data_IF_860754367945
#
_entry.id   IF_860754367945
#
_cell.length_a   1.000
_cell.length_b   1.000
_cell.length_c   1.000
_cell.angle_alpha   90.00
_cell.angle_beta   90.00
_cell.angle_gamma   90.00
#
_symmetry.space_group_name_H-M   'P 1'
#
loop_
_entity.id
_entity.type
_entity.pdbx_description
1 polymer ?
#
# COMPACT_ATOMS: atom_id res chain seq x y z
N UNK A 1 12.06 -29.64 -74.22
CA UNK A 1 10.76 -30.09 -73.54
C UNK A 1 10.35 -28.96 -72.65
N UNK A 2 9.62 -28.64 -71.76
CA UNK A 2 9.39 -27.60 -70.82
C UNK A 2 7.88 -27.66 -70.54
N UNK A 3 8.04 -28.19 -68.98
CA UNK A 3 6.91 -28.24 -68.28
C UNK A 3 5.85 -27.34 -68.55
N UNK A 4 4.69 -27.52 -68.50
CA UNK A 4 3.66 -25.95 -68.71
C UNK A 4 3.56 -25.55 -67.39
N UNK A 5 4.20 -24.15 -66.69
CA UNK A 5 3.44 -23.41 -65.70
C UNK A 5 1.82 -23.80 -65.26
N UNK A 6 1.31 -24.08 -64.02
CA UNK A 6 -0.02 -23.60 -64.15
C UNK A 6 -0.80 -22.90 -64.10
N UNK A 7 -2.09 -21.81 -64.06
CA UNK A 7 -2.27 -20.93 -64.63
C UNK A 7 -2.65 -19.61 -63.11
N UNK A 8 -1.85 -18.71 -62.71
CA UNK A 8 -2.69 -17.97 -61.57
C UNK A 8 -3.97 -17.34 -61.35
N UNK A 9 -4.44 -17.33 -60.78
CA UNK A 9 -5.81 -16.43 -60.65
C UNK A 9 -7.32 -17.35 -60.75
N UNK A 10 -7.90 -17.93 -59.82
CA UNK A 10 -9.00 -18.15 -59.64
C UNK A 10 -9.23 -17.47 -58.09
N UNK A 11 -10.41 -16.45 -58.27
CA UNK A 11 -10.88 -15.91 -56.92
C UNK A 11 -10.64 -17.12 -55.80
N UNK A 12 -10.81 -16.63 -54.29
CA UNK A 12 -11.01 -17.42 -53.35
C UNK A 12 -12.28 -17.03 -52.88
N UNK A 13 -13.51 -17.77 -53.03
CA UNK A 13 -14.66 -17.44 -52.15
C UNK A 13 -14.40 -16.96 -50.51
N UNK A 14 -14.65 -15.28 -50.49
CA UNK A 14 -14.81 -15.50 -49.24
C UNK A 14 -15.32 -16.01 -48.29
N UNK A 15 -14.91 -16.52 -46.88
CA UNK A 15 -15.66 -16.88 -45.52
C UNK A 15 -16.67 -15.83 -45.21
N UNK A 16 -18.14 -16.05 -45.50
CA UNK A 16 -19.29 -15.58 -44.89
C UNK A 16 -18.88 -15.15 -43.48
N UNK A 17 -18.77 -14.10 -42.84
CA UNK A 17 -18.84 -13.33 -41.27
C UNK A 17 -19.27 -14.13 -40.28
N UNK A 18 -19.01 -14.77 -39.53
CA UNK A 18 -19.22 -15.44 -38.47
C UNK A 18 -19.55 -14.35 -37.68
N UNK A 19 -21.23 -14.67 -36.83
CA UNK A 19 -21.83 -13.30 -36.13
C UNK A 19 -20.78 -12.44 -34.73
N UNK A 20 -19.81 -12.91 -34.82
CA UNK A 20 -18.72 -12.51 -33.32
C UNK A 20 -17.75 -11.83 -33.56
N UNK A 21 -17.75 -10.67 -34.54
CA UNK A 21 -16.93 -9.03 -34.69
C UNK A 21 -16.77 -8.81 -33.10
N UNK A 22 -15.58 -8.99 -32.56
CA UNK A 22 -15.12 -8.65 -31.19
C UNK A 22 -15.11 -7.38 -31.21
N UNK A 23 -14.55 -6.56 -32.54
CA UNK A 23 -13.88 -5.33 -32.43
C UNK A 23 -14.76 -4.44 -33.01
N UNK A 24 -16.00 -4.67 -33.74
CA UNK A 24 -17.04 -3.84 -33.84
C UNK A 24 -17.75 -4.04 -32.67
N UNK A 25 -18.36 -4.63 -31.74
CA UNK A 25 -18.97 -4.74 -30.38
C UNK A 25 -18.13 -3.53 -29.17
N UNK A 26 -15.95 -3.44 -29.66
CA UNK A 26 -15.77 -2.70 -28.77
C UNK A 26 -16.00 -0.99 -29.54
N UNK A 27 -16.28 -0.70 -30.69
CA UNK A 27 -16.38 0.23 -31.70
C UNK A 27 -17.79 0.69 -30.96
N UNK A 28 -18.81 -0.11 -30.98
CA UNK A 28 -20.21 0.24 -30.28
C UNK A 28 -20.53 0.80 -28.86
N UNK A 29 -19.39 -0.07 -27.89
CA UNK A 29 -19.49 0.26 -26.77
C UNK A 29 -18.91 1.82 -26.57
N UNK A 30 -17.80 2.72 -27.39
CA UNK A 30 -17.50 3.99 -27.28
C UNK A 30 -18.52 4.92 -28.11
N UNK A 31 -18.97 4.53 -29.15
CA UNK A 31 -20.47 5.15 -29.44
C UNK A 31 -21.39 5.83 -28.24
N UNK A 32 -21.47 4.72 -27.56
CA UNK A 32 -22.74 4.71 -26.46
C UNK A 32 -22.20 5.98 -25.64
N UNK A 33 -21.14 5.30 -25.17
CA UNK A 33 -20.42 6.55 -23.99
C UNK A 33 -20.23 7.61 -24.45
N UNK A 34 -20.32 7.68 -25.90
CA UNK A 34 -19.77 9.23 -26.35
C UNK A 34 -21.51 10.13 -26.74
N UNK A 35 -22.37 9.52 -26.70
CA UNK A 35 -23.73 9.51 -26.77
C UNK A 35 -24.29 9.97 -25.54
N UNK A 36 -23.96 9.15 -24.54
CA UNK A 36 -24.62 9.14 -23.32
C UNK A 36 -23.56 10.95 -22.47
N UNK A 37 -22.73 10.78 -23.24
CA UNK A 37 -21.52 12.28 -22.68
C UNK A 37 -22.48 13.48 -23.80
N UNK A 38 -23.19 13.55 -24.48
CA UNK A 38 -23.95 14.72 -25.19
C UNK A 38 -25.35 14.70 -24.75
N UNK A 39 -25.97 14.12 -23.95
CA UNK A 39 -27.24 14.21 -23.32
C UNK A 39 -27.09 14.60 -22.20
N UNK A 40 -25.88 14.70 -21.18
CA UNK A 40 -25.90 14.99 -20.16
C UNK A 40 -25.32 16.94 -19.98
N UNK A 41 -25.40 17.39 -21.54
CA UNK A 41 -25.22 18.85 -21.76
C UNK A 41 -26.09 19.45 -22.59
N UNK A 42 -27.68 19.49 -21.90
CA UNK A 42 -28.53 20.90 -22.57
C UNK A 42 -28.99 20.93 -21.07
N UNK A 43 -28.53 22.17 -20.80
CA UNK A 43 -29.59 23.41 -20.25
C UNK A 43 -30.43 24.01 -20.39
N UNK A 44 -31.69 23.88 -20.97
CA UNK A 44 -32.33 24.94 -21.02
C UNK A 44 -33.01 25.98 -20.28
N UNK A 45 -32.76 27.21 -19.94
CA UNK A 45 -33.91 28.03 -19.04
C UNK A 45 -33.57 29.53 -19.92
N UNK A 46 -33.89 29.77 -21.14
CA UNK A 46 -33.57 31.15 -21.40
C UNK A 46 -34.52 32.07 -21.76
N UNK A 47 -35.65 32.87 -20.37
CA UNK A 47 -36.72 33.23 -20.21
C UNK A 47 -36.84 34.67 -19.07
N UNK A 48 -35.59 35.48 -19.73
CA UNK A 48 -36.07 36.66 -19.38
C UNK A 48 -35.25 38.12 -19.83
N UNK A 49 -35.93 38.34 -20.59
CA UNK A 49 -35.36 40.17 -21.69
C UNK A 49 -35.99 40.75 -21.10
N UNK A 50 -35.51 42.47 -20.93
CA UNK A 50 -34.94 43.07 -22.18
C UNK A 50 -34.41 44.18 -21.56
N UNK A 51 -33.70 45.27 -22.58
CA UNK A 51 -33.07 46.66 -22.64
C UNK A 51 -32.26 46.97 -21.22
N UNK A 52 -30.85 47.65 -21.77
CA UNK A 52 -31.08 48.41 -23.01
C UNK A 52 -29.58 48.70 -23.32
N UNK A 53 -29.43 49.57 -24.62
CA UNK A 53 -28.14 50.05 -25.14
C UNK A 53 -27.65 50.91 -24.43
N UNK A 54 -26.40 51.58 -24.91
CA UNK A 54 -25.52 50.91 -26.09
C UNK A 54 -24.15 52.02 -26.44
N UNK A 55 -23.06 51.67 -26.82
CA UNK A 55 -22.58 52.56 -27.84
C UNK A 55 -21.73 54.05 -26.98
N UNK A 56 -20.44 54.04 -26.61
CA UNK A 56 -19.48 55.12 -27.16
C UNK A 56 -18.33 54.43 -26.96
N UNK A 57 -16.76 54.72 -27.90
CA UNK A 57 -15.20 54.86 -28.14
C UNK A 57 -15.02 56.42 -27.53
N UNK A 58 -13.63 56.98 -27.00
CA UNK A 58 -13.03 57.51 -28.33
C UNK A 58 -11.49 58.07 -26.66
N UNK A 59 -10.39 58.06 -27.45
CA UNK A 59 -8.78 58.49 -27.21
C UNK A 59 -8.23 58.69 -25.81
N UNK A 60 -6.89 58.15 -25.97
CA UNK A 60 -5.90 58.42 -25.26
C UNK A 60 -5.03 59.74 -25.84
N UNK A 61 -4.27 60.36 -25.39
CA UNK A 61 -3.43 60.56 -24.02
C UNK A 61 -2.73 61.85 -23.85
N UNK A 62 -2.01 62.25 -22.92
CA UNK A 62 -0.57 63.00 -23.39
C UNK A 62 -0.39 63.82 -21.66
N UNK A 63 1.34 63.53 -21.39
CA UNK A 63 2.22 64.22 -20.54
C UNK A 63 2.22 64.33 -19.45
N UNK A 64 3.39 63.98 -18.49
CA UNK A 64 4.04 64.40 -17.73
C UNK A 64 4.45 65.76 -17.43
N UNK A 65 5.96 66.29 -16.42
CA UNK A 65 6.06 65.42 -15.08
C UNK A 65 6.69 66.92 -14.20
N UNK A 66 6.89 66.48 -12.90
CA UNK A 66 8.01 67.16 -11.95
C UNK A 66 7.53 66.96 -11.21
N UNK A 67 8.47 66.85 -9.45
CA UNK A 67 9.98 67.05 -9.44
C UNK A 67 10.33 67.28 -8.03
N UNK A 68 11.24 66.93 -7.40
CA UNK A 68 12.05 67.31 -6.14
C UNK A 68 12.40 66.32 -5.07
N UNK A 69 13.30 65.87 -4.56
CA UNK A 69 13.76 65.89 -3.52
C UNK A 69 13.63 64.61 -2.29
N UNK A 70 14.63 64.23 -1.41
CA UNK A 70 14.94 63.87 -0.25
C UNK A 70 16.11 64.89 0.53
N UNK A 71 16.08 65.30 1.86
CA UNK A 71 17.40 64.48 1.86
C UNK A 71 17.61 63.93 3.52
N UNK A 72 18.41 62.34 3.43
CA UNK A 72 19.12 61.92 4.63
C UNK A 72 19.05 62.95 5.93
N UNK A 73 19.09 62.11 7.28
CA UNK A 73 20.26 62.02 8.41
C UNK A 73 20.32 60.79 9.11
N UNK A 74 22.00 60.87 9.60
CA UNK A 74 22.57 59.98 10.21
C UNK A 74 22.67 60.05 11.59
N UNK A 75 22.82 58.62 12.52
CA UNK A 75 23.59 59.08 13.52
C UNK A 75 23.75 57.57 14.49
N UNK A 76 24.14 56.57 14.72
CA UNK A 76 24.09 55.45 15.51
C UNK A 76 25.31 56.40 16.92
N UNK A 77 25.01 56.17 17.65
CA UNK A 77 26.29 55.52 18.44
C UNK A 77 26.12 54.29 19.91
N UNK A 78 26.90 53.84 20.24
CA UNK A 78 27.25 52.78 21.41
C UNK A 78 27.94 53.22 22.57
N UNK A 79 27.45 52.65 23.75
CA UNK A 79 28.41 52.96 24.87
C UNK A 79 28.23 51.56 25.86
N UNK A 80 28.75 51.52 26.49
CA UNK A 80 28.45 49.82 27.44
C UNK A 80 28.33 50.50 29.19
N UNK A 81 27.90 49.62 29.85
CA UNK A 81 28.05 49.34 31.38
C UNK A 81 27.32 50.25 32.34
N UNK A 82 26.76 49.05 33.38
CA UNK A 82 26.57 49.65 34.60
C UNK A 82 26.46 48.16 35.37
N UNK A 83 26.57 48.11 36.80
CA UNK A 83 26.45 46.72 37.72
C UNK A 83 25.92 48.11 38.83
N UNK A 84 25.40 47.06 40.10
CA UNK A 84 24.50 46.49 40.90
C UNK A 84 22.76 46.52 40.97
N UNK A 85 22.34 46.06 41.97
CA UNK A 85 22.14 45.61 43.21
C UNK A 85 21.38 44.32 43.46
N UNK A 86 22.06 44.23 44.51
CA UNK A 86 21.06 42.38 45.37
C UNK A 86 20.78 43.20 46.82
N UNK A 87 19.86 42.86 47.28
CA UNK A 87 20.02 41.50 48.18
C UNK A 87 18.41 40.79 48.47
N UNK A 88 18.73 39.02 49.13
CA UNK A 88 17.56 38.71 50.06
C UNK A 88 16.56 38.20 49.51
N UNK A 89 16.03 36.79 49.96
CA UNK A 89 15.62 36.46 50.87
C UNK A 89 15.70 35.14 51.46
N UNK A 90 16.40 34.42 51.97
CA UNK A 90 16.39 32.93 52.52
C UNK A 90 15.96 31.76 52.14
N UNK A 91 16.90 30.36 52.39
CA UNK A 91 16.64 29.06 52.47
C UNK A 91 15.69 28.69 53.73
N UNK A 92 15.74 27.38 53.95
CA UNK A 92 15.18 26.13 53.22
C UNK A 92 14.13 25.27 53.51
N UNK A 93 13.65 24.42 54.68
CA UNK A 93 14.89 23.08 54.44
C UNK A 93 14.33 21.76 53.60
N UNK A 94 14.89 20.78 53.87
CA UNK A 94 14.31 19.23 53.13
C UNK A 94 13.82 18.21 54.15
N UNK A 95 12.91 17.13 54.02
CA UNK A 95 12.72 15.90 53.85
C UNK A 95 12.14 15.02 52.81
N UNK A 96 12.23 14.13 52.89
CA UNK A 96 13.08 12.76 53.02
C UNK A 96 12.24 11.09 52.86
N UNK A 97 12.72 10.67 52.17
CA UNK A 97 11.81 9.29 51.72
C UNK A 97 11.46 8.17 53.23
N UNK A 98 10.60 7.43 52.44
CA UNK A 98 10.41 5.73 52.56
C UNK A 98 9.31 4.84 52.81
N UNK A 99 9.31 4.27 51.78
CA UNK A 99 8.63 2.41 52.20
C UNK A 99 7.19 2.49 51.94
N UNK A 100 6.68 2.54 51.27
CA UNK A 100 6.21 0.60 50.59
C UNK A 100 4.78 0.48 51.15
N UNK A 101 4.06 0.02 50.72
CA UNK A 101 2.78 -1.68 51.15
C UNK A 101 2.01 -1.52 49.63
N UNK A 102 1.53 -2.91 49.56
CA UNK A 102 0.56 -2.93 48.19
C UNK A 102 -0.62 -3.66 49.27
N UNK A 103 -1.61 -3.14 48.07
CA UNK A 103 -2.49 -4.10 48.02
C UNK A 103 -3.80 -4.08 46.85
N UNK A 104 -4.40 -5.07 46.58
CA UNK A 104 -4.83 -5.36 45.49
C UNK A 104 -6.62 -4.65 45.27
N UNK A 105 -7.27 -4.32 44.27
CA UNK A 105 -8.52 -4.37 43.65
C UNK A 105 -8.23 -4.50 42.11
N UNK A 106 -8.90 -5.39 41.40
CA UNK A 106 -9.71 -5.75 40.70
C UNK A 106 -9.87 -5.22 39.22
N UNK A 107 -9.45 -5.57 38.32
CA UNK A 107 -9.56 -4.87 36.71
C UNK A 107 -11.20 -5.38 35.83
N UNK A 108 -11.68 -4.91 35.35
CA UNK A 108 -13.19 -4.82 34.96
C UNK A 108 -13.25 -6.34 33.67
N UNK A 109 -14.42 -6.50 34.08
CA UNK A 109 -14.64 -7.31 33.21
C UNK A 109 -15.08 -7.01 31.73
N UNK A 110 -14.49 -7.63 30.99
CA UNK A 110 -14.67 -7.34 29.37
C UNK A 110 -15.08 -8.57 29.19
N UNK A 111 -16.07 -8.43 28.25
CA UNK A 111 -17.62 -9.89 27.70
C UNK A 111 -16.32 -10.07 26.42
N UNK A 112 -15.57 -11.58 26.31
CA UNK A 112 -14.94 -11.91 25.25
C UNK A 112 -15.71 -12.45 24.13
N UNK A 113 -16.10 -11.81 23.17
CA UNK A 113 -17.21 -12.58 22.34
C UNK A 113 -15.94 -13.70 21.41
N UNK A 114 -16.30 -14.99 21.68
CA UNK A 114 -16.56 -16.21 21.02
C UNK A 114 -15.34 -16.02 19.53
N UNK A 115 -13.95 -16.99 19.76
CA UNK A 115 -14.13 -17.40 18.53
C UNK A 115 -13.32 -18.40 19.08
N UNK A 116 -14.08 -19.96 18.86
CA UNK A 116 -13.35 -20.83 19.24
C UNK A 116 -13.83 -21.71 17.94
N UNK A 117 -13.54 -22.30 17.31
CA UNK A 117 -13.41 -23.86 16.26
C UNK A 117 -12.35 -24.49 15.73
N UNK A 118 -11.26 -24.74 16.99
CA UNK A 118 -10.12 -25.52 17.08
C UNK A 118 -10.84 -27.04 17.82
N UNK A 119 -10.95 -27.99 17.02
CA UNK A 119 -10.68 -29.39 17.11
C UNK A 119 -9.28 -29.41 17.84
N UNK A 120 -9.83 -30.02 19.42
CA UNK A 120 -8.12 -30.54 19.78
C UNK A 120 -8.39 -32.06 19.45
N UNK A 121 -6.99 -32.39 19.43
CA UNK A 121 -6.90 -33.69 18.76
C UNK A 121 -6.45 -34.28 20.25
N UNK A 122 -7.40 -35.59 20.65
CA UNK A 122 -7.06 -36.34 21.98
C UNK A 122 -6.17 -37.34 21.91
N UNK A 123 -5.10 -36.96 22.41
CA UNK A 123 -4.25 -38.29 23.01
C UNK A 123 -4.79 -39.21 23.52
N UNK A 124 -4.36 -40.64 22.96
CA UNK A 124 -4.66 -41.99 23.14
C UNK A 124 -4.02 -42.22 24.72
N UNK A 125 -4.62 -42.79 25.56
CA UNK A 125 -4.28 -43.15 26.75
C UNK A 125 -3.45 -45.30 26.41
N UNK A 126 -2.41 -44.88 26.05
CA UNK A 126 -2.05 -46.28 26.39
C UNK A 126 -1.91 -47.18 27.68
N UNK A 127 -2.90 -48.13 27.48
CA UNK A 127 -3.68 -48.95 28.43
C UNK A 127 -2.55 -50.57 27.87
N UNK A 128 -1.75 -50.32 29.56
CA UNK A 128 -0.54 -51.84 29.93
C UNK A 128 -2.12 -53.02 30.30
N UNK A 129 -1.70 -54.08 29.62
CA UNK A 129 -3.13 -55.18 30.00
C UNK A 129 -1.98 -56.42 29.49
N UNK A 130 -1.74 -56.85 30.78
CA UNK A 130 -0.68 -57.75 30.87
C UNK A 130 -1.57 -59.41 30.33
N UNK A 131 -1.03 -60.36 30.33
CA UNK A 131 -1.27 -61.79 29.68
C UNK A 131 -1.83 -62.55 30.22
N UNK A 132 -2.95 -62.82 30.34
CA UNK A 132 -3.42 -64.33 31.03
C UNK A 132 -3.33 -65.47 30.28
N UNK A 133 -2.43 -66.19 30.72
CA UNK A 133 -2.39 -67.37 29.66
C UNK A 133 -4.12 -68.04 29.97
N UNK A 134 -4.05 -69.09 29.18
CA UNK A 134 -5.54 -69.69 28.92
C UNK A 134 -5.25 -71.06 28.31
N UNK A 135 -5.31 -72.10 28.97
CA UNK A 135 -4.59 -73.14 27.94
C UNK A 135 -5.70 -73.84 26.76
N UNK A 136 -5.02 -75.13 26.20
CA UNK A 136 -5.92 -75.07 25.11
C UNK A 136 -6.93 -76.12 24.78
N UNK A 137 -8.05 -76.10 24.13
CA UNK A 137 -9.05 -77.00 24.19
C UNK A 137 -9.18 -77.33 22.94
N UNK A 138 -8.92 -78.24 22.60
CA UNK A 138 -9.45 -79.33 21.57
C UNK A 138 -10.08 -78.63 19.99
N UNK A 139 -9.18 -79.45 18.94
CA UNK A 139 -9.39 -79.07 18.02
C UNK A 139 -11.03 -79.72 17.03
N UNK A 140 -11.50 -78.89 16.40
CA UNK A 140 -12.58 -78.79 15.74
C UNK A 140 -11.93 -78.99 14.53
N UNK A 141 -13.00 -79.50 13.46
CA UNK A 141 -12.70 -80.02 11.74
C UNK A 141 -12.37 -78.41 11.28
N UNK A 142 -11.28 -78.18 10.44
CA UNK A 142 -10.55 -77.07 9.76
C UNK A 142 -11.63 -76.92 8.51
N UNK A 143 -12.74 -75.89 8.95
CA UNK A 143 -13.26 -75.36 7.56
C UNK A 143 -12.39 -74.17 6.92
N UNK A 144 -11.82 -74.39 5.80
CA UNK A 144 -11.12 -73.71 5.06
C UNK A 144 -11.72 -71.97 5.32
N UNK A 145 -10.92 -71.18 5.66
CA UNK A 145 -11.25 -69.87 5.57
C UNK A 145 -11.80 -69.12 3.89
N UNK A 146 -12.65 -68.64 4.21
CA UNK A 146 -13.00 -68.01 2.51
C UNK A 146 -11.85 -66.87 2.56
N UNK A 147 -11.33 -66.90 1.49
CA UNK A 147 -10.58 -65.57 1.61
C UNK A 147 -11.14 -64.14 1.51
N UNK A 148 -11.44 -63.62 3.04
CA UNK A 148 -11.67 -62.44 2.88
C UNK A 148 -10.96 -61.31 1.92
N UNK A 149 -11.35 -60.45 0.84
CA UNK A 149 -10.79 -59.25 0.59
C UNK A 149 -9.78 -58.40 1.10
N UNK A 150 -8.68 -58.21 1.90
CA UNK A 150 -7.93 -57.60 2.24
C UNK A 150 -8.23 -56.24 2.04
N UNK A 151 -8.66 -55.46 3.08
CA UNK A 151 -8.61 -54.28 2.79
C UNK A 151 -7.91 -53.20 2.54
N UNK A 152 -7.79 -52.76 0.94
CA UNK A 152 -6.79 -52.16 0.22
C UNK A 152 -6.93 -50.83 0.83
N UNK A 153 -6.07 -50.15 2.02
CA UNK A 153 -6.10 -49.07 2.58
C UNK A 153 -5.03 -47.58 1.75
N UNK A 154 -6.45 -47.38 0.64
CA UNK A 154 -5.88 -46.39 -0.27
C UNK A 154 -5.56 -45.00 0.23
N UNK A 155 -4.31 -44.20 0.24
CA UNK A 155 -4.69 -42.61 0.78
C UNK A 155 -5.59 -41.99 0.82
N UNK A 156 -6.06 -41.08 1.46
CA UNK A 156 -7.03 -40.15 1.09
C UNK A 156 -6.23 -39.17 0.39
N UNK A 157 -7.10 -38.19 -0.30
CA UNK A 157 -6.30 -37.10 -0.99
C UNK A 157 -5.94 -36.05 -0.39
N UNK A 158 -4.90 -35.63 -0.16
CA UNK A 158 -4.87 -34.34 0.81
C UNK A 158 -5.18 -33.11 0.60
N UNK A 159 -6.13 -32.38 1.36
CA UNK A 159 -6.49 -31.33 1.05
C UNK A 159 -5.91 -29.98 0.92
N UNK A 160 -6.18 -29.22 -0.54
CA UNK A 160 -5.60 -28.37 -1.43
C UNK A 160 -4.87 -27.26 0.07
N UNK A 161 -3.87 -26.85 -0.08
CA UNK A 161 -3.32 -26.01 0.95
C UNK A 161 -3.40 -24.28 0.46
N UNK A 162 -3.67 -23.57 1.36
CA UNK A 162 -4.40 -22.31 0.61
C UNK A 162 -3.32 -21.33 -0.04
N UNK A 163 -3.26 -20.73 -1.26
CA UNK A 163 -2.16 -20.20 -1.02
C UNK A 163 -2.23 -18.47 -0.91
N UNK A 164 -1.34 -17.77 -0.53
CA UNK A 164 -1.01 -16.50 0.49
C UNK A 164 -0.45 -15.44 -0.48
N UNK A 165 -0.98 -14.07 -0.66
CA UNK A 165 -0.47 -12.97 -1.65
C UNK A 165 0.41 -12.28 -0.98
N UNK A 166 1.30 -12.40 0.05
CA UNK A 166 1.80 -11.89 0.83
C UNK A 166 3.05 -11.60 0.09
N UNK A 167 4.01 -12.39 -0.47
CA UNK A 167 4.79 -12.20 -1.41
C UNK A 167 5.05 -11.30 -2.75
N UNK A 168 3.50 -11.73 -3.38
CA UNK A 168 3.42 -10.62 -4.31
C UNK A 168 3.25 -9.19 -3.48
N UNK A 169 2.64 -9.14 -2.50
CA UNK A 169 2.73 -7.96 -2.01
C UNK A 169 3.60 -7.04 -2.06
N UNK A 170 4.55 -7.86 -1.11
CA UNK A 170 6.17 -7.48 -1.62
C UNK A 170 6.77 -6.66 -2.91
N UNK A 171 6.16 -7.82 -3.64
CA UNK A 171 7.02 -7.70 -5.11
C UNK A 171 6.48 -6.38 -5.54
N UNK A 172 5.34 -6.07 -5.79
CA UNK A 172 4.58 -5.12 -6.22
C UNK A 172 4.54 -3.48 -5.43
N UNK A 173 4.85 -3.86 -3.92
CA UNK A 173 5.36 -2.66 -3.13
C UNK A 173 7.10 -2.26 -3.17
N UNK A 174 7.89 -3.20 -3.59
CA UNK A 174 8.81 -2.76 -4.15
C UNK A 174 8.99 -1.74 -5.68
N UNK A 175 7.97 -2.17 -6.79
CA UNK A 175 7.71 -1.51 -7.41
C UNK A 175 6.84 0.23 -7.22
N UNK A 176 6.32 0.16 -6.53
CA UNK A 176 5.80 1.47 -5.41
C UNK A 176 6.71 2.34 -5.12
N UNK A 177 8.08 1.16 -4.30
CA UNK A 177 9.06 2.31 -3.69
C UNK A 177 9.48 2.89 -4.74
N UNK A 178 10.04 2.28 -5.55
CA UNK A 178 10.99 2.80 -6.61
C UNK A 178 9.99 3.90 -7.61
N UNK A 179 8.88 3.68 -7.70
CA UNK A 179 7.57 4.81 -8.02
C UNK A 179 8.32 6.00 -6.88
N UNK A 180 7.78 5.85 -5.26
CA UNK A 180 8.13 6.68 -4.46
C UNK A 180 8.98 7.59 -4.71
N UNK A 181 10.50 6.67 -5.19
CA UNK A 181 11.70 7.26 -4.69
C UNK A 181 11.44 8.29 -6.56
N UNK A 182 11.06 7.87 -7.58
CA UNK A 182 10.87 9.02 -8.78
C UNK A 182 10.25 10.09 -8.12
N UNK A 183 8.92 9.86 -7.59
CA UNK A 183 8.12 11.08 -7.26
C UNK A 183 8.34 12.10 -6.15
N UNK A 184 9.05 11.60 -5.11
CA UNK A 184 9.59 12.32 -4.14
C UNK A 184 10.84 13.18 -4.24
N UNK A 185 12.00 12.80 -5.47
CA UNK A 185 13.04 12.83 -6.33
C UNK A 185 12.62 14.17 -6.81
N UNK A 186 11.35 14.24 -7.93
CA UNK A 186 10.81 15.06 -8.65
C UNK A 186 10.49 16.46 -7.65
N UNK A 187 9.38 15.71 -6.34
CA UNK A 187 8.80 16.79 -5.73
C UNK A 187 10.09 17.48 -5.38
N UNK A 188 11.62 17.06 -4.70
CA UNK A 188 12.65 17.54 -4.15
C UNK A 188 13.42 18.67 -5.19
N UNK A 189 12.90 18.32 -6.37
CA UNK A 189 13.59 19.08 -7.47
C UNK A 189 13.15 20.23 -8.04
N UNK A 190 11.58 20.03 -7.62
CA UNK A 190 10.12 20.97 -8.12
C UNK A 190 10.56 22.09 -7.37
N UNK A 191 10.59 21.72 -6.03
CA UNK A 191 10.53 22.61 -4.79
C UNK A 191 11.97 23.51 -4.59
N UNK A 192 13.17 22.59 -5.11
CA UNK A 192 14.01 23.44 -5.51
C UNK A 192 14.19 24.47 -6.96
N UNK A 193 13.56 24.47 -7.50
CA UNK A 193 13.80 24.82 -8.73
C UNK A 193 12.94 26.20 -8.62
N UNK A 194 11.38 25.63 -7.58
CA UNK A 194 10.45 26.95 -7.17
C UNK A 194 11.43 28.44 -6.55
N UNK A 195 12.25 27.69 -5.74
CA UNK A 195 12.94 27.88 -4.79
C UNK A 195 13.94 28.83 -5.10
N UNK A 196 14.46 28.95 -6.38
CA UNK A 196 15.61 29.18 -7.35
C UNK A 196 16.76 28.69 -6.61
N UNK A 197 17.01 27.70 -5.81
CA UNK A 197 17.59 26.70 -5.56
C UNK A 197 18.77 25.86 -6.33
N UNK A 198 17.86 25.61 -7.75
CA UNK A 198 17.81 24.60 -8.78
C UNK A 198 17.93 25.69 -9.84
N UNK A 199 18.56 25.16 -11.08
CA UNK A 199 18.65 25.95 -12.29
C UNK A 199 19.17 25.19 -13.71
N UNK A 200 18.85 25.47 -14.95
CA UNK A 200 19.50 24.41 -15.71
C UNK A 200 20.96 24.25 -15.73
N UNK A 201 21.75 24.70 -14.96
CA UNK A 201 23.27 25.10 -15.04
C UNK A 201 23.86 23.89 -13.98
N UNK A 202 22.72 23.66 -12.78
CA UNK A 202 23.36 22.99 -11.91
C UNK A 202 22.12 21.56 -11.47
N UNK A 203 21.18 21.72 -12.13
CA UNK A 203 20.12 20.22 -12.24
C UNK A 203 20.82 19.26 -12.54
N UNK A 204 21.60 18.43 -12.91
CA UNK A 204 22.28 17.64 -13.22
C UNK A 204 23.30 17.17 -11.89
N UNK A 205 23.75 18.12 -11.44
CA UNK A 205 24.70 18.00 -10.50
C UNK A 205 23.70 17.95 -9.44
N UNK A 206 22.72 18.55 -8.91
CA UNK A 206 21.75 18.53 -7.78
C UNK A 206 21.34 16.90 -7.70
N UNK A 207 20.73 16.51 -8.53
CA UNK A 207 20.30 15.19 -9.26
C UNK A 207 21.22 14.38 -8.71
N UNK A 208 22.50 13.92 -9.48
CA UNK A 208 23.35 12.95 -8.42
C UNK A 208 23.81 13.23 -7.12
N UNK A 209 24.13 14.61 -6.80
CA UNK A 209 23.87 14.48 -5.16
C UNK A 209 22.77 13.95 -4.60
N UNK A 210 21.65 14.58 -4.82
CA UNK A 210 20.40 13.51 -3.96
C UNK A 210 20.27 12.11 -4.50
N UNK A 211 20.94 11.55 -5.37
CA UNK A 211 20.87 10.28 -5.11
C UNK A 211 22.01 9.47 -4.22
N UNK A 212 22.38 10.31 -4.13
CA UNK A 212 23.99 9.85 -3.23
C UNK A 212 23.45 10.01 -1.15
N UNK A 213 22.12 10.55 -1.57
CA UNK A 213 22.11 11.41 0.25
C UNK A 213 20.85 10.37 0.82
N UNK A 214 21.31 10.28 2.39
CA UNK A 214 19.77 9.52 3.22
C UNK A 214 18.72 9.87 2.96
N UNK A 215 18.54 11.27 3.01
CA UNK A 215 17.50 11.87 2.66
C UNK A 215 15.96 11.34 1.47
N UNK A 216 16.91 10.68 0.80
CA UNK A 216 16.13 10.19 -0.20
C UNK A 216 15.88 8.83 0.26
N UNK A 217 17.05 8.09 0.55
CA UNK A 217 16.73 6.54 0.41
C UNK A 217 16.11 5.89 1.85
N UNK A 218 15.94 6.79 3.03
CA UNK A 218 15.40 6.68 3.87
C UNK A 218 13.95 6.79 4.08
N UNK A 219 13.74 7.60 3.46
CA UNK A 219 12.03 7.30 3.20
C UNK A 219 11.31 6.52 2.69
N UNK A 220 12.13 5.98 1.21
CA UNK A 220 11.88 5.11 0.07
C UNK A 220 11.49 3.71 1.04
N UNK A 221 12.86 3.28 1.79
CA UNK A 221 12.91 2.08 2.59
C UNK A 221 11.96 1.75 3.40
N UNK A 222 11.63 3.30 4.40
CA UNK A 222 10.81 3.33 5.17
C UNK A 222 9.07 2.81 4.50
N UNK A 223 8.77 3.53 3.42
CA UNK A 223 7.20 3.43 2.63
C UNK A 223 7.00 2.10 2.62
N UNK A 224 8.06 1.55 2.09
CA UNK A 224 8.23 0.09 1.26
C UNK A 224 8.55 -1.20 2.38
N UNK A 225 9.14 -0.53 3.83
CA UNK A 225 8.50 -1.42 4.96
C UNK A 225 7.08 -1.24 5.14
N UNK A 226 6.46 -0.14 5.10
CA UNK A 226 5.01 0.49 5.67
C UNK A 226 4.41 -0.36 4.83
N UNK A 227 4.08 -0.41 3.60
CA UNK A 227 3.16 -1.08 2.61
C UNK A 227 3.36 -2.36 2.09
N UNK A 228 5.01 -2.85 2.44
CA UNK A 228 4.97 -4.62 2.67
C UNK A 228 4.29 -5.16 3.77
N UNK A 229 4.38 -4.53 5.03
CA UNK A 229 3.91 -4.85 6.19
C UNK A 229 1.93 -4.50 6.01
N UNK A 230 1.71 -3.86 5.62
CA UNK A 230 0.30 -3.60 5.17
C UNK A 230 -0.29 -4.66 4.25
N UNK A 231 0.63 -4.88 3.52
CA UNK A 231 0.48 -6.28 2.57
C UNK A 231 0.08 -7.52 2.85
N UNK A 232 1.27 -7.81 4.01
CA UNK A 232 1.30 -8.86 4.98
C UNK A 232 0.18 -9.13 5.92
N UNK A 233 -0.23 -7.34 6.45
CA UNK A 233 -1.86 -7.94 7.18
C UNK A 233 -2.61 -8.35 6.38
N UNK A 234 -3.20 -7.26 5.57
CA UNK A 234 -4.18 -6.98 4.77
C UNK A 234 -3.99 -8.34 3.62
N UNK A 235 -3.47 -9.18 3.46
CA UNK A 235 -2.92 -10.00 2.71
C UNK A 235 -4.09 -10.45 1.07
N UNK A 236 -5.49 -9.88 1.77
CA UNK A 236 -6.27 -10.67 0.40
C UNK A 236 -7.47 -9.36 0.56
N UNK A 237 -7.55 -8.95 1.67
CA UNK A 237 -8.71 -8.10 1.54
C UNK A 237 -8.80 -6.78 0.56
N UNK A 238 -10.25 -6.33 0.74
CA UNK A 238 -10.35 -5.36 -0.20
C UNK A 238 -9.75 -3.75 -0.71
N UNK A 239 -9.63 -3.23 -1.53
CA UNK A 239 -8.87 -2.00 -1.86
C UNK A 239 -9.69 -1.03 -1.08
N UNK A 240 -10.60 -1.08 -0.27
CA UNK A 240 -11.09 -0.01 0.40
C UNK A 240 -10.37 -0.02 1.84
N UNK A 241 -9.94 -1.37 2.12
CA UNK A 241 -8.69 -1.29 2.99
C UNK A 241 -7.89 -0.66 3.00
N UNK A 242 -7.03 -0.60 1.72
CA UNK A 242 -5.82 0.37 1.25
C UNK A 242 -5.73 1.47 1.25
N UNK A 243 -7.39 2.46 1.10
CA UNK A 243 -7.79 3.61 0.83
C UNK A 243 -7.27 3.85 2.73
N UNK A 244 -8.16 3.26 3.91
CA UNK A 244 -8.25 3.91 4.78
C UNK A 244 -6.74 3.91 5.65
N UNK A 245 -6.24 2.23 5.24
CA UNK A 245 -4.55 2.24 6.13
C UNK A 245 -3.63 2.72 5.45
N UNK A 246 -4.10 2.87 3.81
CA UNK A 246 -3.27 3.70 3.11
C UNK A 246 -2.11 5.49 3.61
N UNK A 247 -3.66 5.84 4.53
CA UNK A 247 -2.71 6.74 5.49
C UNK A 247 -1.21 6.44 6.80
N UNK A 248 -1.79 5.20 6.79
CA UNK A 248 -0.80 5.18 7.78
C UNK A 248 1.15 4.99 7.30
N UNK A 249 1.08 4.60 5.83
CA UNK A 249 2.18 4.15 5.00
C UNK A 249 2.30 5.67 4.56
N UNK A 250 0.89 6.91 4.25
CA UNK A 250 1.35 7.79 4.11
C UNK A 250 2.27 9.00 5.56
N UNK A 251 1.69 8.21 6.91
CA UNK A 251 2.51 8.88 8.10
C UNK A 251 3.56 8.38 7.87
N UNK A 252 4.15 7.15 7.80
CA UNK A 252 4.93 6.33 7.67
C UNK A 252 6.47 7.06 7.11
N UNK A 253 5.73 7.40 5.51
CA UNK A 253 6.60 8.09 4.94
C UNK A 253 7.11 9.61 5.06
N UNK A 254 5.98 10.31 5.52
CA UNK A 254 6.29 11.54 6.89
C UNK A 254 7.21 11.27 7.26
N UNK A 255 7.41 10.32 8.30
CA UNK A 255 8.44 9.75 9.57
C UNK A 255 9.97 9.54 8.89
N UNK A 256 9.41 8.63 8.03
CA UNK A 256 10.63 8.47 6.94
C UNK A 256 11.28 9.72 6.17
N UNK A 257 10.95 10.17 6.24
CA UNK A 257 11.67 11.82 5.79
C UNK A 257 12.34 12.57 7.17
N UNK A 258 11.46 12.75 7.59
CA UNK A 258 12.27 13.29 9.22
C UNK A 258 13.19 12.95 10.05
N UNK A 259 13.48 11.27 9.57
CA UNK A 259 14.20 10.75 9.69
C UNK A 259 15.29 10.19 9.28
N UNK A 260 15.23 10.81 7.58
CA UNK A 260 16.02 10.86 6.90
C UNK A 260 16.86 12.12 6.85
N UNK A 261 15.93 12.65 7.74
CA UNK A 261 16.82 14.26 8.15
C UNK A 261 18.07 14.05 9.20
N UNK A 262 17.66 13.38 9.78
CA UNK A 262 18.44 12.63 11.29
C UNK A 262 19.40 11.91 10.60
N UNK A 263 19.38 10.84 10.09
CA UNK A 263 20.38 10.45 9.26
C UNK A 263 21.74 11.32 8.80
N UNK A 264 20.89 12.57 7.72
CA UNK A 264 21.51 13.72 6.78
C UNK A 264 22.50 14.26 7.80
N UNK A 265 22.39 14.56 9.13
CA UNK A 265 22.91 15.58 9.99
C UNK A 265 22.82 14.34 11.19
N UNK A 266 24.13 13.56 11.22
CA UNK A 266 23.86 12.43 12.18
C UNK A 266 23.35 12.29 13.60
N UNK A 267 22.32 11.40 13.82
CA UNK A 267 21.84 12.15 15.16
C UNK A 267 22.70 11.75 15.97
N UNK A 268 23.40 10.40 16.15
CA UNK A 268 24.30 10.01 17.41
C UNK A 268 25.57 10.61 17.33
N UNK A 269 26.03 12.34 16.65
CA UNK A 269 26.49 13.00 17.24
C UNK A 269 26.03 14.45 17.30
N UNK A 270 24.87 14.56 17.44
CA UNK A 270 24.22 16.09 17.99
C UNK A 270 23.24 15.31 19.15
N UNK A 271 22.91 16.38 20.04
CA UNK A 271 22.60 16.50 21.44
C UNK A 271 20.78 16.70 21.23
N UNK A 272 19.78 15.74 21.86
CA UNK A 272 18.50 15.80 21.59
C UNK A 272 17.63 16.97 21.72
N UNK A 273 18.25 18.10 22.02
CA UNK A 273 17.62 19.47 21.79
C UNK A 273 18.09 20.15 19.96
N UNK A 274 19.65 19.86 19.88
CA UNK A 274 19.57 19.96 18.23
C UNK A 274 18.88 18.93 17.49
N UNK A 275 18.55 17.44 17.36
CA UNK A 275 17.63 16.53 17.00
C UNK A 275 16.13 17.02 17.17
N UNK A 276 15.91 17.84 18.27
CA UNK A 276 14.19 18.10 17.99
C UNK A 276 14.39 19.64 16.96
N UNK A 277 15.39 20.63 17.25
CA UNK A 277 15.54 21.62 16.31
C UNK A 277 15.22 21.40 14.94
N UNK A 278 16.17 20.24 14.11
CA UNK A 278 16.12 20.01 12.96
C UNK A 278 15.05 19.15 12.85
N UNK A 279 13.92 18.37 13.21
CA UNK A 279 12.95 17.96 13.42
C UNK A 279 11.66 19.14 12.90
N UNK A 280 11.73 19.91 14.01
CA UNK A 280 10.60 21.11 14.17
C UNK A 280 11.05 22.01 12.88
N UNK A 281 11.77 22.13 12.52
CA UNK A 281 11.76 22.99 11.12
C UNK A 281 11.70 22.08 9.94
N UNK A 282 11.37 20.92 10.38
CA UNK A 282 10.89 19.96 8.80
C UNK A 282 9.35 19.45 8.97
N UNK A 283 8.72 19.58 9.98
CA UNK A 283 7.33 19.36 10.18
C UNK A 283 6.40 19.24 8.97
N UNK A 284 6.79 20.97 9.26
CA UNK A 284 5.67 21.17 7.73
C UNK A 284 6.41 21.80 6.55
N UNK A 285 7.57 20.96 6.03
CA UNK A 285 8.61 21.35 4.85
C UNK A 285 7.95 20.78 3.87
N UNK A 286 7.39 21.62 2.62
CA UNK A 286 6.79 21.02 1.62
C UNK A 286 7.12 20.14 1.16
N UNK A 287 8.28 19.31 1.07
CA UNK A 287 8.87 17.82 1.07
C UNK A 287 8.61 17.23 1.45
N UNK A 288 8.23 17.31 3.28
CA UNK A 288 7.47 16.05 3.89
C UNK A 288 6.21 15.75 4.25
N UNK A 289 5.17 17.32 3.45
CA UNK A 289 4.11 17.09 3.20
C UNK A 289 3.81 16.54 1.67
N UNK A 290 4.91 16.83 0.82
CA UNK A 290 4.80 15.83 -0.30
C UNK A 290 4.91 13.97 -0.35
N UNK A 291 5.91 13.90 0.94
CA UNK A 291 6.24 12.63 1.07
C UNK A 291 4.84 11.74 1.49
N UNK A 292 4.60 12.35 2.51
CA UNK A 292 2.46 12.20 2.75
C UNK A 292 2.16 11.59 2.04
N UNK A 293 1.97 12.72 0.60
CA UNK A 293 0.59 12.62 0.10
C UNK A 293 1.36 11.49 -0.97
N UNK A 294 2.52 11.35 -1.38
CA UNK A 294 2.66 10.49 -2.23
C UNK A 294 3.02 9.14 -1.75
N UNK A 295 3.21 9.11 -0.69
CA UNK A 295 3.10 7.46 -0.03
C UNK A 295 1.84 7.57 0.42
N UNK A 296 1.03 8.11 0.20
CA UNK A 296 -0.55 7.88 0.45
C UNK A 296 -1.59 7.26 -0.98
N UNK A 297 -0.83 7.76 -2.16
CA UNK A 297 -1.64 7.99 -3.16
C UNK A 297 -1.00 6.68 -3.92
N UNK A 298 0.39 6.55 -3.73
CA UNK A 298 0.76 5.30 -4.66
C UNK A 298 0.67 3.92 -3.60
N UNK A 299 0.11 3.96 -2.16
CA UNK A 299 -0.53 2.69 -1.46
C UNK A 299 -1.65 2.53 -2.03
N UNK A 300 -2.67 3.59 -2.12
CA UNK A 300 -4.23 3.65 -2.76
C UNK A 300 -3.95 2.73 -4.32
N UNK A 301 -3.38 2.65 -4.85
CA UNK A 301 -2.90 2.91 -6.30
C UNK A 301 -2.68 1.40 -6.42
N UNK A 302 -1.36 1.13 -6.16
CA UNK A 302 -0.55 0.23 -6.02
C UNK A 302 -1.00 -1.06 -5.46
N UNK A 303 -1.79 -0.46 -4.24
CA UNK A 303 -2.75 -1.49 -3.45
C UNK A 303 -4.02 -1.86 -4.10
N UNK A 304 -4.46 -0.77 -5.13
CA UNK A 304 -6.12 -1.42 -5.94
C UNK A 304 -5.22 -2.73 -6.92
N UNK A 305 -3.99 -2.65 -7.74
CA UNK A 305 -3.27 -3.91 -8.05
C UNK A 305 -3.23 -5.24 -7.22
N UNK A 306 -2.91 -4.96 -5.88
CA UNK A 306 -2.54 -6.03 -4.69
C UNK A 306 -3.68 -6.71 -4.31
N UNK A 307 -4.99 -5.90 -4.23
CA UNK A 307 -5.90 -6.31 -4.07
C UNK A 307 -6.51 -7.25 -5.17
N UNK A 308 -6.72 -6.76 -6.27
CA UNK A 308 -7.06 -7.51 -7.70
C UNK A 308 -6.25 -8.79 -7.77
N UNK A 309 -5.31 -9.28 -7.71
CA UNK A 309 -4.41 -9.96 -7.47
C UNK A 309 -5.18 -10.99 -6.17
N UNK A 310 -4.78 -10.43 -5.37
CA UNK A 310 -5.62 -10.83 -4.00
C UNK A 310 -7.12 -12.01 -4.41
N UNK A 311 -8.00 -10.71 -4.85
CA UNK A 311 -9.46 -11.57 -5.65
C UNK A 311 -9.05 -13.21 -6.57
N UNK A 312 -7.84 -12.83 -7.75
CA UNK A 312 -7.83 -14.02 -8.48
C UNK A 312 -7.26 -15.06 -7.35
N UNK A 313 -6.21 -14.91 -6.66
CA UNK A 313 -5.72 -15.96 -5.64
C UNK A 313 -6.94 -16.44 -4.44
N UNK A 314 -7.68 -15.90 -3.98
CA UNK A 314 -9.27 -16.49 -3.17
C UNK A 314 -9.82 -17.34 -4.57
N UNK A 315 -10.60 -17.31 -5.91
CA UNK A 315 -11.08 -17.37 -6.90
C UNK A 315 -10.26 -19.37 -6.93
N UNK A 316 -8.96 -19.21 -7.50
CA UNK A 316 -8.32 -20.51 -7.42
C UNK A 316 -8.04 -21.07 -6.00
N UNK A 317 -8.11 -20.76 -5.21
CA UNK A 317 -8.04 -21.52 -3.97
C UNK A 317 -9.47 -22.39 -3.92
N UNK A 318 -10.15 -21.65 -3.70
CA UNK A 318 -11.73 -21.95 -4.01
C UNK A 318 -12.23 -23.26 -5.19
N UNK A 319 -11.95 -22.56 -6.07
CA UNK A 319 -12.01 -23.95 -7.38
C UNK A 319 -10.83 -25.16 -7.01
N UNK A 320 -9.82 -25.24 -6.26
CA UNK A 320 -9.20 -26.24 -6.08
C UNK A 320 -10.10 -26.76 -4.56
N UNK A 321 -10.70 -26.08 -3.97
CA UNK A 321 -11.40 -26.64 -2.94
C UNK A 321 -12.26 -27.90 -3.16
N UNK A 322 -13.40 -26.79 -4.28
CA UNK A 322 -14.16 -27.15 -5.04
C UNK A 322 -14.00 -28.98 -6.31
N UNK A 323 -12.58 -28.85 -6.55
CA UNK A 323 -12.18 -30.24 -6.97
C UNK A 323 -12.12 -31.23 -5.91
N UNK A 324 -11.43 -30.93 -4.88
CA UNK A 324 -11.24 -31.58 -3.81
C UNK A 324 -12.42 -32.15 -3.14
N UNK A 325 -13.18 -31.37 -2.80
CA UNK A 325 -14.83 -31.77 -2.66
C UNK A 325 -15.44 -33.18 -3.40
N UNK A 326 -15.41 -33.01 -4.59
CA UNK A 326 -15.87 -33.51 -6.06
C UNK A 326 -14.87 -35.03 -6.28
N UNK A 327 -13.42 -34.82 -5.56
CA UNK A 327 -12.62 -36.13 -5.99
C UNK A 327 -13.04 -36.88 -4.69
N UNK A 328 -13.68 -36.29 -3.53
CA UNK A 328 -13.83 -37.04 -2.28
C UNK A 328 -15.51 -37.42 -2.48
N UNK A 329 -16.62 -36.60 -3.63
CA UNK A 329 -17.91 -37.33 -3.64
C UNK A 329 -18.41 -38.45 -4.59
N UNK A 330 -16.53 -38.91 -5.66
CA UNK A 330 -16.56 -39.54 -6.42
C UNK A 330 -16.23 -40.66 -5.94
N UNK A 331 -15.91 -41.01 -5.20
CA UNK A 331 -15.26 -42.13 -3.95
C UNK A 331 -14.45 -42.67 -4.86
N UNK A 332 -13.97 -43.87 -4.32
CA UNK A 332 -12.62 -44.81 -4.80
C UNK A 332 -13.16 -45.81 -6.18
N UNK A 333 -12.64 -44.86 -7.18
CA UNK A 333 -13.38 -45.76 -8.46
C UNK A 333 -12.23 -46.90 -8.70
N UNK A 334 -12.90 -48.24 -8.41
CA UNK A 334 -12.30 -49.67 -8.53
C UNK A 334 -11.85 -50.01 -10.15
N UNK A 335 -10.55 -49.46 -10.82
CA UNK A 335 -10.83 -50.05 -12.17
C UNK A 335 -10.80 -51.43 -12.19
N UNK A 336 -12.03 -51.65 -12.62
CA UNK A 336 -11.70 -53.03 -12.89
C UNK A 336 -10.80 -53.13 -14.74
N UNK A 337 -9.89 -53.79 -13.81
CA UNK A 337 -9.11 -55.13 -14.91
C UNK A 337 -9.77 -55.36 -16.37
N UNK A 338 -9.47 -55.27 -17.12
CA UNK A 338 -9.80 -55.83 -18.68
C UNK A 338 -9.09 -57.28 -18.98
#
# INVERSE_FOLDING_TARGET
MSDPQPPIGEPVDEPTPVEDDVVGRAHEGLADAEAARRDAVVPDDSAVAAHTSATSASAEPVAEPASVAEPTSVAEPAVAGSAAQAPHVDEPPATARVAEAADAAVPPRYEETEPYDRTPWYDRPEADAAPTVVAPAVAGAAVAPAVQPQPIFVQAPEAPRPKGNRGAAGAIGLLAALSFAVLYLLAWLGIGLVDGGITSANVSQKLVSALGTWALWVPVVVFFIAFWLLGAIINRGRWGAWVIFGLLVGLASYAGHLLGQLFQAPFWNVTASEGAKIVEGQLFAPLAIAAFVIGRELTVWFGAWVAARGRRVSELNLAAQHEYERTLEAGPQLSQGR
#
